data_IF_928842906196
#
_entry.id   IF_928842906196
#
_cell.length_a   1.000
_cell.length_b   1.000
_cell.length_c   1.000
_cell.angle_alpha   90.00
_cell.angle_beta   90.00
_cell.angle_gamma   90.00
#
_symmetry.space_group_name_H-M   'P 1'
#
loop_
_entity.id
_entity.type
_entity.pdbx_description
1 polymer ?
#
# COMPACT_ATOMS: atom_id res chain seq x y z
N UNK A 1 5.71 -2.54 -1.78
CA UNK A 1 6.61 -3.42 -1.73
C UNK A 1 8.22 -3.65 -1.97
N UNK A 2 8.40 -2.98 -3.20
CA UNK A 2 9.92 -2.11 -3.41
C UNK A 2 10.62 -2.13 -2.22
N UNK A 3 10.05 -1.21 -1.27
CA UNK A 3 11.19 -0.95 -0.36
C UNK A 3 11.67 -1.65 0.81
N UNK A 4 10.97 -2.77 1.06
CA UNK A 4 11.10 -3.63 1.92
C UNK A 4 11.54 -4.88 1.71
N UNK A 5 11.41 -5.22 -0.02
CA UNK A 5 11.81 -6.73 -0.52
C UNK A 5 13.14 -6.72 -0.44
N UNK A 6 14.14 -7.75 -0.43
CA UNK A 6 14.99 -8.36 -0.21
C UNK A 6 15.28 -8.57 -1.61
N UNK A 7 15.80 -7.90 -2.90
CA UNK A 7 15.46 -7.77 -4.05
C UNK A 7 16.94 -8.05 -4.37
N UNK A 8 17.49 -8.03 -4.00
CA UNK A 8 19.43 -7.94 -4.23
C UNK A 8 19.92 -10.04 -3.70
N UNK A 9 18.82 -10.50 -2.75
CA UNK A 9 18.84 -12.04 -2.53
C UNK A 9 18.13 -13.05 -3.20
N UNK A 10 17.17 -11.91 -4.35
CA UNK A 10 16.13 -12.81 -4.80
C UNK A 10 16.16 -12.39 -6.60
N UNK A 11 15.41 -11.38 -7.36
CA UNK A 11 15.43 -11.35 -8.71
C UNK A 11 16.69 -10.84 -8.71
N UNK A 12 17.27 -10.12 -8.22
CA UNK A 12 18.58 -9.05 -8.33
C UNK A 12 19.54 -10.16 -8.21
N UNK A 13 19.46 -10.39 -7.00
CA UNK A 13 20.97 -11.28 -6.99
C UNK A 13 21.12 -12.48 -8.25
N UNK A 14 19.40 -13.12 -8.33
CA UNK A 14 19.83 -14.20 -9.46
C UNK A 14 19.78 -13.21 -10.88
N UNK A 15 19.64 -12.23 -11.29
CA UNK A 15 19.60 -12.03 -12.65
C UNK A 15 20.60 -12.34 -13.05
N UNK A 16 20.42 -12.82 -14.88
CA UNK A 16 21.10 -13.21 -15.13
C UNK A 16 22.53 -12.28 -16.68
N UNK A 17 21.98 -11.15 -16.33
CA UNK A 17 22.64 -10.39 -16.77
C UNK A 17 23.49 -9.84 -15.95
N UNK A 18 24.06 -10.06 -14.65
CA UNK A 18 24.98 -9.46 -13.62
C UNK A 18 26.30 -11.06 -13.03
N UNK A 19 25.66 -11.83 -14.05
CA UNK A 19 26.95 -12.68 -14.56
C UNK A 19 27.88 -11.89 -15.43
N UNK A 20 27.37 -11.09 -16.61
CA UNK A 20 28.19 -10.64 -18.01
C UNK A 20 28.26 -9.07 -17.68
N UNK A 21 27.40 -8.53 -16.80
CA UNK A 21 27.39 -6.45 -16.32
C UNK A 21 26.36 -6.32 -15.22
N UNK A 22 25.74 -4.97 -15.02
CA UNK A 22 25.06 -4.77 -14.12
C UNK A 22 23.65 -5.78 -14.14
N UNK A 23 23.39 -6.38 -13.00
CA UNK A 23 21.75 -6.53 -13.06
C UNK A 23 20.88 -5.91 -13.01
N UNK A 24 19.72 -6.20 -13.25
CA UNK A 24 18.48 -5.08 -13.47
C UNK A 24 18.18 -4.44 -11.59
N UNK A 25 17.82 -3.49 -12.06
CA UNK A 25 17.40 -3.07 -10.91
C UNK A 25 15.86 -3.07 -9.95
N UNK A 26 15.36 -4.27 -10.14
CA UNK A 26 14.00 -4.26 -10.12
C UNK A 26 13.45 -3.47 -9.17
N UNK A 27 14.08 -3.24 -7.85
CA UNK A 27 13.50 -2.41 -6.16
C UNK A 27 13.59 -0.90 -7.07
N UNK A 28 14.33 -0.48 -7.56
CA UNK A 28 14.94 1.24 -8.01
C UNK A 28 13.00 1.01 -8.87
N UNK A 29 13.11 0.25 -10.01
CA UNK A 29 12.57 0.78 -10.92
C UNK A 29 11.12 0.21 -10.61
N UNK A 30 10.60 -0.52 -9.71
CA UNK A 30 9.21 -0.68 -8.65
C UNK A 30 9.07 0.54 -7.63
N UNK A 31 9.84 0.79 -7.14
CA UNK A 31 10.43 2.01 -6.51
C UNK A 31 9.42 3.56 -7.13
N UNK A 32 9.97 4.06 -8.40
CA UNK A 32 9.72 4.72 -9.20
C UNK A 32 8.57 4.90 -9.66
N UNK A 33 7.87 3.39 -10.13
CA UNK A 33 6.87 3.66 -10.30
C UNK A 33 6.02 3.59 -9.61
N UNK A 34 5.73 3.22 -8.46
CA UNK A 34 4.77 2.72 -7.62
C UNK A 34 4.74 3.70 -6.44
N UNK A 35 6.21 5.51 -6.79
CA UNK A 35 5.45 6.45 -6.03
C UNK A 35 5.65 7.24 -6.96
N UNK A 36 5.77 7.18 -8.38
CA UNK A 36 4.88 8.39 -9.03
C UNK A 36 3.37 8.33 -9.40
N UNK A 37 2.95 6.70 -9.16
CA UNK A 37 1.69 6.71 -9.32
C UNK A 37 0.97 6.59 -7.91
N UNK A 38 1.58 6.86 -7.08
CA UNK A 38 0.80 7.09 -5.94
C UNK A 38 0.53 8.78 -5.24
N UNK A 39 1.72 9.31 -6.06
CA UNK A 39 1.76 10.67 -6.01
C UNK A 39 0.93 11.32 -7.21
N UNK A 40 0.95 11.26 -8.45
CA UNK A 40 0.14 11.91 -9.24
C UNK A 40 -0.90 10.67 -9.63
N UNK A 41 -1.53 9.64 -9.48
CA UNK A 41 -3.02 9.28 -9.76
C UNK A 41 -4.06 10.02 -8.54
N UNK A 42 -5.00 10.02 -9.48
CA UNK A 42 -6.39 10.76 -8.18
C UNK A 42 -7.71 9.13 -8.29
N UNK A 43 -7.08 8.63 -6.83
CA UNK A 43 -7.81 7.64 -6.97
C UNK A 43 -9.35 7.58 -7.00
N UNK A 44 -9.91 8.90 -6.54
CA UNK A 44 -11.27 9.15 -6.46
C UNK A 44 -12.18 8.97 -8.13
N UNK A 45 -11.40 9.21 -9.05
CA UNK A 45 -11.86 9.52 -10.38
C UNK A 45 -12.40 7.72 -10.84
N UNK A 46 -11.34 7.05 -10.28
CA UNK A 46 -11.28 5.84 -10.93
C UNK A 46 -12.09 4.80 -9.41
N UNK A 47 -12.72 5.03 -9.10
CA UNK A 47 -13.60 4.80 -8.33
C UNK A 47 -15.25 4.18 -9.28
N UNK A 48 -15.98 3.18 -9.24
CA UNK A 48 -16.76 2.22 -9.86
C UNK A 48 -17.95 2.83 -9.36
N UNK A 49 -19.06 3.13 -9.69
CA UNK A 49 -20.32 3.30 -9.26
C UNK A 49 -21.51 2.54 -8.61
N UNK A 50 -20.93 2.51 -7.32
CA UNK A 50 -21.16 1.40 -6.40
C UNK A 50 -22.38 0.91 -6.11
N UNK A 51 -22.28 0.00 -5.54
CA UNK A 51 -23.51 -1.23 -5.23
C UNK A 51 -23.78 -0.79 -3.88
N UNK A 52 -23.67 0.71 -3.26
CA UNK A 52 -24.05 0.71 -2.40
C UNK A 52 -23.81 -0.04 -1.21
N UNK A 53 -23.44 -1.32 -1.04
CA UNK A 53 -22.84 -2.20 -0.09
C UNK A 53 -22.35 -1.39 0.97
N UNK A 54 -22.23 -1.98 2.36
CA UNK A 54 -21.12 -1.37 3.59
C UNK A 54 -20.26 -3.32 3.66
N UNK A 55 -19.22 -2.29 3.86
CA UNK A 55 -18.36 -3.57 4.60
C UNK A 55 -17.33 -3.25 5.44
N UNK A 56 -17.45 -3.75 6.19
CA UNK A 56 -16.22 -4.06 7.45
C UNK A 56 -14.96 -4.59 7.77
N UNK A 57 -13.99 -4.08 7.55
CA UNK A 57 -12.58 -4.35 7.43
C UNK A 57 -11.97 -4.34 8.65
N UNK A 58 -11.88 -5.39 9.80
CA UNK A 58 -11.36 -5.85 10.97
C UNK A 58 -9.82 -5.86 10.80
N UNK A 59 -9.21 -4.81 11.23
CA UNK A 59 -7.31 -4.65 11.28
C UNK A 59 -7.51 -3.74 10.02
N UNK A 60 -6.79 -2.53 10.06
CA UNK A 60 -5.79 -2.11 9.38
C UNK A 60 -4.83 -1.79 8.70
N UNK A 61 -4.07 -3.66 9.08
CA UNK A 61 -2.80 -3.97 8.44
C UNK A 61 -2.81 -3.61 6.54
N UNK A 62 -1.51 -4.25 6.70
CA UNK A 62 -1.43 -4.67 4.59
C UNK A 62 -2.42 -5.18 4.07
N UNK A 63 -2.54 -6.35 5.18
CA UNK A 63 -4.23 -6.65 4.05
C UNK A 63 -5.24 -6.25 4.22
N UNK A 64 -5.82 -5.57 5.37
CA UNK A 64 -6.94 -4.53 5.27
C UNK A 64 -6.85 -3.71 4.26
N UNK A 65 -5.75 -2.54 4.30
CA UNK A 65 -5.36 -1.84 3.23
C UNK A 65 -5.85 -2.12 2.35
N UNK A 66 -5.25 -3.18 1.61
CA UNK A 66 -5.24 -3.89 0.44
C UNK A 66 -6.75 -3.99 -0.21
N UNK A 67 -7.30 -4.71 0.94
CA UNK A 67 -8.77 -4.72 0.24
C UNK A 67 -9.70 -3.86 0.30
N UNK A 68 -9.45 -2.65 1.31
CA UNK A 68 -9.65 -1.48 0.96
C UNK A 68 -9.81 -0.76 0.16
N UNK A 69 -8.72 -1.13 -0.62
CA UNK A 69 -8.71 -0.38 -2.11
C UNK A 69 -9.39 -0.79 -3.12
N UNK A 70 -8.90 -2.07 -3.09
CA UNK A 70 -10.04 -2.88 -3.92
C UNK A 70 -11.32 -3.00 -4.14
N UNK A 71 -11.99 -3.16 -2.53
CA UNK A 71 -13.25 -2.63 -2.70
C UNK A 71 -13.94 -1.29 -2.44
N UNK A 72 -13.39 -0.13 -2.83
CA UNK A 72 -13.79 0.96 -2.75
C UNK A 72 -13.70 1.46 -4.00
N UNK A 73 -12.43 0.91 -4.90
CA UNK A 73 -12.44 0.96 -6.70
C UNK A 73 -13.41 0.09 -7.01
N UNK A 74 -14.24 -0.61 -6.55
CA UNK A 74 -15.54 -2.11 -6.68
C UNK A 74 -16.35 -1.03 -6.54
N UNK A 75 -16.51 -0.01 -5.91
CA UNK A 75 -16.79 1.61 -5.55
C UNK A 75 -18.80 0.49 -4.43
N UNK A 76 -17.99 -0.50 -3.58
CA UNK A 76 -18.11 -0.52 -1.84
C UNK A 76 -18.38 0.32 -0.83
N UNK A 77 -18.84 0.86 -0.20
CA UNK A 77 -18.73 1.99 1.30
C UNK A 77 -17.88 1.06 2.42
N UNK A 78 -16.58 1.32 2.00
CA UNK A 78 -15.41 0.72 3.15
C UNK A 78 -15.58 0.87 4.62
N UNK A 79 -15.68 0.50 5.69
CA UNK A 79 -15.32 0.99 6.77
C UNK A 79 -14.20 0.29 7.61
N UNK A 80 -13.05 0.67 8.31
CA UNK A 80 -11.94 0.06 8.35
C UNK A 80 -11.75 0.41 9.83
N UNK A 81 -11.82 -0.68 11.14
CA UNK A 81 -11.71 -0.78 12.17
C UNK A 81 -10.35 -1.13 12.65
N UNK A 82 -9.89 -0.04 13.58
CA UNK A 82 -7.84 -0.21 13.51
C UNK A 82 -8.23 -0.71 15.50
N UNK A 83 -7.53 -1.52 15.84
CA UNK A 83 -7.23 -1.07 17.27
C UNK A 83 -6.24 -0.11 17.97
N UNK A 84 -5.34 0.31 16.80
CA UNK A 84 -4.18 1.45 17.45
C UNK A 84 -4.84 2.65 16.97
N UNK A 85 -4.25 3.80 17.13
CA UNK A 85 -4.09 5.23 16.55
C UNK A 85 -4.31 5.18 15.43
N UNK A 86 -3.52 4.47 14.17
CA UNK A 86 -3.05 4.90 12.86
C UNK A 86 -2.89 3.41 12.23
N UNK A 87 -3.49 3.36 11.01
CA UNK A 87 -3.67 2.00 10.30
C UNK A 87 -1.72 1.95 9.92
N UNK A 88 -2.12 0.50 9.40
CA UNK A 88 -0.42 0.12 8.73
C UNK A 88 -0.41 -1.53 9.22
N UNK A 89 -0.62 -1.41 10.87
CA UNK A 89 -0.32 -2.51 11.37
C UNK A 89 1.10 -3.37 11.44
N UNK A 90 2.13 -4.29 10.89
CA UNK A 90 3.07 -4.45 11.15
C UNK A 90 3.68 -3.46 10.47
N UNK A 91 3.92 -3.31 9.07
CA UNK A 91 3.95 -1.93 8.49
C UNK A 91 4.87 -0.48 9.25
N UNK A 92 3.75 -0.22 10.01
CA UNK A 92 3.54 0.92 10.86
C UNK A 92 4.31 0.68 12.12
N UNK A 93 3.77 -0.33 13.21
CA UNK A 93 4.46 -0.73 14.14
C UNK A 93 5.45 -1.69 14.47
N UNK A 94 6.10 -2.56 13.18
CA UNK A 94 6.83 -3.47 13.33
C UNK A 94 8.37 -3.44 12.17
N UNK A 95 7.81 -2.34 11.18
CA UNK A 95 9.09 -2.35 10.23
C UNK A 95 9.44 -1.19 10.98
N UNK A 96 11.13 -1.21 11.34
CA UNK A 96 11.86 -0.15 11.41
C UNK A 96 11.78 1.34 10.68
N UNK A 97 11.82 3.11 11.10
CA UNK A 97 11.64 3.68 10.02
C UNK A 97 12.41 3.84 9.25
N UNK A 98 13.75 3.56 9.58
CA UNK A 98 14.74 3.49 8.16
C UNK A 98 14.44 2.51 7.23
N UNK A 99 13.96 1.46 7.76
CA UNK A 99 13.52 0.58 6.70
C UNK A 99 12.03 1.06 5.74
N UNK A 100 11.31 1.15 5.78
CA UNK A 100 10.00 1.80 5.39
C UNK A 100 9.69 2.66 6.43
N UNK A 101 9.76 4.03 5.57
CA UNK A 101 9.52 5.71 5.95
C UNK A 101 7.97 5.58 6.08
N UNK A 102 7.33 6.14 7.27
CA UNK A 102 5.84 6.22 7.87
C UNK A 102 5.17 6.90 7.06
N UNK A 103 5.72 8.00 6.80
CA UNK A 103 5.56 8.88 5.47
C UNK A 103 4.76 8.46 4.08
N UNK A 104 5.29 7.22 3.67
CA UNK A 104 4.77 6.15 2.71
C UNK A 104 3.03 5.01 3.18
N UNK A 105 3.16 5.06 4.28
CA UNK A 105 1.67 4.46 4.88
C UNK A 105 0.57 5.73 5.28
N UNK A 106 1.58 6.93 5.64
CA UNK A 106 0.16 8.19 5.87
C UNK A 106 -0.01 8.29 4.35
N UNK A 107 1.01 7.87 3.48
CA UNK A 107 0.27 8.76 1.83
C UNK A 107 -0.98 8.08 1.13
N UNK A 108 -0.42 6.20 1.89
CA UNK A 108 -2.14 4.90 1.23
C UNK A 108 -2.81 5.67 2.07
N UNK A 109 -2.85 6.11 3.73
CA UNK A 109 -3.82 6.29 4.13
C UNK A 109 -5.06 7.24 3.97
N UNK A 110 -3.94 8.95 3.33
CA UNK A 110 -4.33 9.73 2.64
C UNK A 110 -5.57 9.18 1.50
N UNK A 111 -4.87 8.37 0.70
CA UNK A 111 -5.47 7.78 -1.00
C UNK A 111 -6.93 6.76 -0.85
N UNK A 112 -6.68 6.17 0.48
CA UNK A 112 -7.82 5.11 1.09
C UNK A 112 -9.06 6.50 1.49
N UNK A 113 -8.66 7.29 1.89
CA UNK A 113 -9.50 8.65 2.63
C UNK A 113 -9.95 9.34 1.34
N UNK A 114 -9.49 9.64 0.39
CA UNK A 114 -9.91 10.13 -0.78
C UNK A 114 -11.11 9.31 -1.73
N UNK A 115 -10.54 7.93 -1.45
CA UNK A 115 -11.71 6.91 -2.46
C UNK A 115 -13.17 6.91 -1.63
N UNK A 116 -12.93 7.80 -0.10
CA UNK A 116 -14.32 7.32 0.67
C UNK A 116 -14.12 6.37 1.52
N UNK A 117 -13.15 5.82 1.83
CA UNK A 117 -12.67 4.83 2.90
C UNK A 117 -13.19 5.36 4.12
N UNK A 118 -13.79 4.83 5.12
CA UNK A 118 -13.66 5.33 6.33
C UNK A 118 -12.99 4.59 7.59
N UNK A 119 -12.03 5.20 8.24
CA UNK A 119 -11.25 4.93 9.46
C UNK A 119 -11.70 4.73 11.11
N UNK A 120 -11.83 3.70 11.49
CA UNK A 120 -12.53 3.96 13.08
C UNK A 120 -11.47 3.05 13.57
N UNK A 121 -10.11 4.45 14.22
CA UNK A 121 -8.80 3.57 14.86
C UNK A 121 -9.82 3.49 16.41
N UNK A 122 -8.90 3.22 17.28
CA UNK A 122 -8.85 2.12 18.37
C UNK A 122 -10.20 2.24 19.20
N UNK A 123 -10.51 0.66 18.12
CA UNK A 123 -12.17 -0.07 18.39
C UNK A 123 -11.39 -1.41 18.78
#
# INVERSE_FOLDING_TARGET
MSIVCPHEKQCEGNCILSRKSYGVKFGEIENDISTSYIDNVDFAIHRLDGKGAKVAIIGGGPAGITIAFILAFKGYNVTIYESHSQIGGVLRYGIPEFRLPKITIDKLETKLIEMGVKIRPNI
#
